data_IF_106260321679
#
_entry.id   IF_106260321679
#
_cell.length_a   1.000
_cell.length_b   1.000
_cell.length_c   1.000
_cell.angle_alpha   90.00
_cell.angle_beta   90.00
_cell.angle_gamma   90.00
#
_symmetry.space_group_name_H-M   'P 1'
#
loop_
_entity.id
_entity.type
_entity.pdbx_description
1 polymer ?
#
# COMPACT_ATOMS: atom_id res chain seq x y z
N UNK A 1 68.39 -2.65 -6.09
CA UNK A 1 68.92 -2.50 -7.04
C UNK A 1 68.03 -0.86 -7.36
N UNK A 2 68.49 0.49 -7.36
CA UNK A 2 67.52 1.68 -7.51
C UNK A 2 67.65 1.56 -9.27
N UNK A 3 66.75 2.89 -9.50
CA UNK A 3 66.51 3.21 -10.70
C UNK A 3 65.44 2.97 -11.86
N UNK A 4 64.54 4.19 -12.34
CA UNK A 4 64.15 5.33 -12.04
C UNK A 4 63.34 6.06 -13.12
N UNK A 5 62.19 6.87 -13.15
CA UNK A 5 61.29 7.66 -13.75
C UNK A 5 61.10 7.45 -14.86
N UNK A 6 60.06 8.00 -15.38
CA UNK A 6 59.10 8.89 -15.45
C UNK A 6 57.77 9.11 -15.97
N UNK A 7 56.42 8.94 -15.40
CA UNK A 7 55.69 10.50 -15.59
C UNK A 7 55.30 10.37 -17.33
N UNK A 8 53.77 9.72 -17.45
CA UNK A 8 52.78 11.61 -17.87
C UNK A 8 51.23 10.98 -18.22
N UNK A 9 50.71 11.49 -17.37
CA UNK A 9 48.83 11.51 -17.38
C UNK A 9 48.62 12.30 -19.00
N UNK A 10 47.41 11.39 -19.62
CA UNK A 10 46.96 12.51 -20.89
C UNK A 10 45.55 12.16 -20.95
N UNK A 11 45.01 12.98 -20.24
CA UNK A 11 43.63 13.79 -19.89
C UNK A 11 43.33 13.60 -21.77
N UNK A 12 42.69 13.37 -22.40
CA UNK A 12 41.52 13.73 -23.71
C UNK A 12 40.30 14.38 -23.21
N UNK A 13 40.89 16.16 -23.94
CA UNK A 13 39.70 17.11 -23.56
C UNK A 13 38.80 17.25 -24.64
N UNK A 14 37.55 16.87 -24.94
CA UNK A 14 36.75 17.34 -26.17
C UNK A 14 36.35 18.37 -25.72
N UNK A 15 37.00 19.56 -27.01
CA UNK A 15 36.69 21.03 -27.26
C UNK A 15 35.60 21.06 -28.33
N UNK A 16 34.45 21.63 -28.21
CA UNK A 16 33.69 21.75 -29.01
C UNK A 16 34.19 23.40 -30.08
N UNK A 17 34.02 22.74 -31.11
CA UNK A 17 33.93 24.26 -32.24
C UNK A 17 33.15 25.16 -32.91
N UNK A 18 33.13 26.56 -32.22
CA UNK A 18 32.40 27.43 -32.99
C UNK A 18 31.93 27.89 -34.50
N UNK A 19 30.42 28.02 -34.81
CA UNK A 19 30.13 28.16 -35.82
C UNK A 19 30.26 29.97 -36.11
N UNK A 20 30.11 29.57 -37.72
CA UNK A 20 30.78 31.30 -38.03
C UNK A 20 29.73 31.27 -38.70
N UNK A 21 29.12 32.87 -38.59
CA UNK A 21 28.17 33.24 -39.53
C UNK A 21 29.00 34.50 -40.59
N UNK A 22 28.72 34.84 -41.76
CA UNK A 22 29.09 35.65 -42.52
C UNK A 22 28.11 35.79 -43.65
N UNK A 23 27.35 36.82 -43.58
CA UNK A 23 26.14 37.13 -44.36
C UNK A 23 26.71 37.44 -45.74
N UNK A 24 25.93 37.16 -46.83
CA UNK A 24 26.00 38.27 -48.01
C UNK A 24 24.67 38.32 -49.21
N UNK A 25 24.03 39.40 -49.34
CA UNK A 25 23.20 40.08 -49.99
C UNK A 25 22.98 39.40 -51.57
N UNK A 26 21.23 40.11 -51.63
CA UNK A 26 21.01 40.72 -53.29
C UNK A 26 20.73 39.47 -54.39
N UNK A 27 19.23 39.69 -54.93
CA UNK A 27 18.90 40.23 -56.06
C UNK A 27 17.09 39.63 -55.99
N UNK A 28 16.14 40.93 -56.17
CA UNK A 28 15.57 41.95 -57.02
C UNK A 28 14.52 41.40 -57.60
N UNK A 29 13.47 40.99 -57.77
CA UNK A 29 12.25 41.92 -58.55
C UNK A 29 10.55 41.43 -58.13
N UNK A 30 10.02 41.73 -58.24
CA UNK A 30 9.31 43.37 -58.44
C UNK A 30 7.91 43.32 -59.09
N UNK A 31 7.08 44.46 -58.08
CA UNK A 31 5.49 44.87 -58.74
C UNK A 31 4.34 44.28 -58.28
N UNK A 32 2.96 44.25 -57.93
CA UNK A 32 2.57 45.63 -58.19
C UNK A 32 1.02 45.35 -58.53
N UNK A 33 0.28 45.81 -57.29
CA UNK A 33 -1.75 46.28 -57.12
C UNK A 33 -1.91 46.85 -55.89
N UNK A 34 -1.52 48.23 -56.02
CA UNK A 34 -3.39 48.68 -55.58
C UNK A 34 -3.91 48.70 -54.30
N UNK A 35 -3.95 49.76 -53.50
CA UNK A 35 -4.65 51.03 -53.01
C UNK A 35 -5.46 51.21 -52.24
N UNK A 36 -5.98 51.49 -51.15
CA UNK A 36 -7.11 51.90 -50.52
C UNK A 36 -6.39 52.89 -49.02
N UNK A 37 -6.83 54.25 -49.41
CA UNK A 37 -6.60 55.03 -47.92
C UNK A 37 -7.87 54.89 -47.14
N UNK A 38 -7.28 54.73 -45.49
CA UNK A 38 -7.82 55.83 -44.60
C UNK A 38 -7.33 54.95 -43.32
N UNK A 39 -6.59 55.63 -42.42
CA UNK A 39 -6.46 55.50 -41.19
C UNK A 39 -6.90 56.46 -39.95
N UNK A 40 -7.45 56.52 -39.03
CA UNK A 40 -8.09 57.22 -38.10
C UNK A 40 -8.84 56.32 -36.84
N UNK A 41 -8.46 56.00 -35.84
CA UNK A 41 -9.08 55.19 -35.04
C UNK A 41 -9.85 56.08 -33.94
N UNK A 42 -10.82 55.03 -33.79
CA UNK A 42 -12.24 55.78 -33.09
C UNK A 42 -12.09 54.16 -31.66
N UNK A 43 -11.24 54.96 -30.54
CA UNK A 43 -11.54 54.06 -29.34
C UNK A 43 -13.13 53.61 -29.16
N UNK A 44 -13.77 52.82 -29.52
CA UNK A 44 -15.28 52.47 -28.53
C UNK A 44 -14.97 51.47 -27.48
N UNK A 45 -15.01 52.57 -26.60
CA UNK A 45 -14.97 51.57 -25.12
C UNK A 45 -16.46 50.72 -24.83
N UNK A 46 -16.79 49.78 -25.84
CA UNK A 46 -18.33 49.10 -25.03
C UNK A 46 -17.53 48.08 -24.16
N UNK A 47 -17.71 48.53 -22.75
CA UNK A 47 -17.54 47.49 -21.80
C UNK A 47 -19.24 46.69 -21.84
N UNK A 48 -18.40 45.52 -22.44
CA UNK A 48 -19.45 44.14 -22.35
C UNK A 48 -19.29 43.76 -20.89
N UNK A 49 -19.87 44.32 -20.00
CA UNK A 49 -20.01 43.30 -18.71
C UNK A 49 -20.61 42.10 -18.83
N UNK A 50 -20.04 41.35 -19.07
CA UNK A 50 -19.92 39.90 -18.50
C UNK A 50 -20.14 39.38 -17.16
N UNK A 51 -21.47 39.24 -16.41
CA UNK A 51 -21.31 38.87 -15.37
C UNK A 51 -20.47 38.21 -15.16
N UNK A 52 -19.22 37.38 -14.94
CA UNK A 52 -18.67 36.73 -14.41
C UNK A 52 -18.66 36.58 -13.07
N UNK A 53 -20.15 35.60 -12.64
CA UNK A 53 -20.56 35.49 -10.94
C UNK A 53 -19.15 35.16 -10.27
N UNK A 54 -18.66 36.33 -9.57
CA UNK A 54 -17.54 36.41 -8.76
C UNK A 54 -17.75 35.49 -7.45
N UNK A 55 -18.50 34.31 -7.27
CA UNK A 55 -18.47 32.47 -7.28
C UNK A 55 -18.33 31.75 -7.42
N UNK A 56 -17.42 32.03 -9.09
CA UNK A 56 -17.79 30.51 -10.59
C UNK A 56 -16.45 30.53 -9.67
N UNK A 57 -15.72 29.20 -8.90
CA UNK A 57 -14.73 28.72 -8.85
C UNK A 57 -14.12 28.12 -10.65
N UNK A 58 -12.95 28.69 -10.44
CA UNK A 58 -12.30 28.45 -11.88
C UNK A 58 -12.26 26.93 -12.15
N UNK A 59 -12.15 26.84 -13.44
CA UNK A 59 -12.22 25.28 -13.98
C UNK A 59 -10.83 24.48 -13.28
N UNK A 60 -10.22 24.94 -13.15
CA UNK A 60 -8.85 24.54 -12.94
C UNK A 60 -8.84 24.18 -11.42
N UNK A 61 -9.70 24.94 -10.35
CA UNK A 61 -10.27 24.48 -8.67
C UNK A 61 -10.98 24.03 -8.60
N UNK A 62 -12.14 23.90 -9.73
CA UNK A 62 -12.92 22.52 -9.74
C UNK A 62 -12.71 20.81 -9.90
N UNK A 63 -11.44 21.03 -10.53
CA UNK A 63 -10.58 19.53 -10.46
C UNK A 63 -10.00 19.35 -8.82
N UNK A 64 -9.36 20.64 -8.09
CA UNK A 64 -9.19 20.57 -6.96
C UNK A 64 -10.32 20.15 -5.46
N UNK A 65 -11.05 20.31 -5.80
CA UNK A 65 -12.56 19.81 -4.97
C UNK A 65 -12.77 18.45 -4.75
N UNK A 66 -11.84 17.54 -5.49
CA UNK A 66 -11.89 15.91 -4.97
C UNK A 66 -11.74 15.64 -3.90
N UNK A 67 -12.78 15.13 -3.21
CA UNK A 67 -11.80 14.53 -1.68
C UNK A 67 -11.18 13.57 -2.10
N UNK A 68 -10.28 13.25 -1.55
CA UNK A 68 -9.11 11.83 -1.18
C UNK A 68 -8.98 10.90 -2.60
N UNK A 69 -8.72 11.40 -4.11
CA UNK A 69 -9.09 10.81 -5.37
C UNK A 69 -8.29 9.22 -4.96
N UNK A 70 -6.84 9.34 -4.80
CA UNK A 70 -5.69 8.83 -4.49
C UNK A 70 -6.37 7.32 -3.53
N UNK A 71 -7.44 7.49 -2.56
CA UNK A 71 -7.64 6.85 -1.63
C UNK A 71 -9.09 6.46 -1.95
N UNK A 72 -10.18 6.83 -2.62
CA UNK A 72 -11.19 6.32 -3.00
C UNK A 72 -11.19 4.69 -3.36
N UNK A 73 -10.08 4.13 -4.30
CA UNK A 73 -10.08 2.61 -4.46
C UNK A 73 -9.67 1.94 -3.16
N UNK A 74 -8.39 2.28 -2.70
CA UNK A 74 -8.14 1.65 -1.75
C UNK A 74 -9.10 1.30 -0.61
N UNK A 75 -9.58 2.55 -0.37
CA UNK A 75 -10.94 2.44 0.50
C UNK A 75 -11.96 1.37 0.06
N UNK A 76 -12.61 1.61 -1.25
CA UNK A 76 -13.54 0.65 -1.80
C UNK A 76 -13.10 -0.72 -1.57
N UNK A 77 -12.04 -1.20 -1.97
CA UNK A 77 -11.57 -2.69 -2.28
C UNK A 77 -11.50 -3.48 -0.70
N UNK A 78 -10.79 -2.45 0.36
CA UNK A 78 -10.25 -2.53 1.87
C UNK A 78 -12.26 -2.53 2.47
N UNK A 79 -13.70 -1.94 1.82
CA UNK A 79 -14.78 -2.35 2.36
C UNK A 79 -14.89 -3.50 1.71
N UNK A 80 -15.34 -3.79 0.77
CA UNK A 80 -15.45 -4.81 0.34
C UNK A 80 -14.68 -6.42 0.66
N UNK A 81 -13.54 -6.41 1.17
CA UNK A 81 -12.69 -7.68 1.59
C UNK A 81 -13.41 -7.42 3.31
N UNK A 82 -13.34 -6.42 3.99
CA UNK A 82 -13.80 -6.16 5.27
C UNK A 82 -15.51 -6.97 5.80
N UNK A 83 -15.94 -6.65 4.53
CA UNK A 83 -17.53 -6.97 4.73
C UNK A 83 -17.58 -8.22 4.24
N UNK A 84 -16.72 -9.07 2.95
CA UNK A 84 -17.08 -10.40 2.80
C UNK A 84 -16.70 -11.34 3.77
N UNK A 85 -15.10 -11.14 4.64
CA UNK A 85 -14.58 -11.55 5.73
C UNK A 85 -15.54 -11.39 6.95
N UNK A 86 -16.21 -10.15 7.13
CA UNK A 86 -16.92 -10.04 8.43
C UNK A 86 -18.36 -10.88 8.19
N UNK A 87 -19.20 -10.98 7.00
CA UNK A 87 -20.32 -11.90 6.73
C UNK A 87 -19.87 -13.30 6.95
N UNK A 88 -18.68 -13.77 6.38
CA UNK A 88 -18.42 -15.09 6.03
C UNK A 88 -18.25 -15.85 7.75
N UNK A 89 -17.61 -15.09 8.24
CA UNK A 89 -16.84 -14.93 10.04
C UNK A 89 -18.23 -15.23 10.79
N UNK A 90 -19.17 -14.19 10.63
CA UNK A 90 -20.59 -13.96 11.12
C UNK A 90 -20.85 -15.55 11.18
N UNK A 91 -21.40 -15.92 9.79
CA UNK A 91 -21.99 -16.91 9.76
C UNK A 91 -21.09 -18.21 10.20
N UNK A 92 -19.99 -18.08 9.77
CA UNK A 92 -19.12 -19.70 10.72
C UNK A 92 -19.20 -19.44 12.38
N UNK A 93 -19.47 -18.48 12.71
CA UNK A 93 -18.89 -18.43 14.16
C UNK A 93 -20.07 -18.36 15.36
N UNK A 94 -21.56 -17.43 14.45
CA UNK A 94 -22.39 -17.30 15.03
C UNK A 94 -23.68 -17.68 14.86
N UNK A 95 -23.39 -17.50 13.39
CA UNK A 95 -24.98 -18.87 12.65
C UNK A 95 -24.86 -19.55 12.58
N UNK A 96 -23.87 -20.52 12.24
CA UNK A 96 -23.72 -22.29 12.52
C UNK A 96 -24.06 -22.50 13.69
N UNK A 97 -23.11 -22.01 14.99
CA UNK A 97 -23.78 -22.77 15.97
C UNK A 97 -25.44 -22.16 16.67
N UNK A 98 -25.56 -21.04 16.11
CA UNK A 98 -27.31 -20.74 16.72
C UNK A 98 -27.90 -21.94 16.35
N UNK A 99 -28.10 -22.14 14.64
CA UNK A 99 -28.85 -23.13 13.80
C UNK A 99 -28.49 -24.40 14.66
N UNK A 100 -27.51 -24.83 14.56
CA UNK A 100 -27.07 -26.64 14.77
C UNK A 100 -27.23 -27.08 16.46
N UNK A 101 -26.50 -25.76 17.28
CA UNK A 101 -26.77 -26.33 18.39
C UNK A 101 -27.29 -25.38 19.58
N UNK A 102 -27.96 -24.83 18.97
CA UNK A 102 -29.36 -23.58 19.66
C UNK A 102 -28.11 -22.62 20.82
N UNK A 103 -27.05 -22.36 20.56
CA UNK A 103 -26.21 -21.81 21.39
C UNK A 103 -25.85 -20.52 20.80
N UNK A 104 -26.17 -19.20 21.91
CA UNK A 104 -26.39 -18.15 21.47
C UNK A 104 -24.20 -17.51 22.11
N UNK A 105 -23.89 -17.18 20.85
CA UNK A 105 -22.32 -16.22 20.91
C UNK A 105 -22.40 -15.12 21.03
N UNK A 106 -23.14 -14.31 20.66
CA UNK A 106 -23.18 -12.87 20.18
C UNK A 106 -22.85 -11.65 20.81
N UNK A 107 -22.03 -12.22 21.85
CA UNK A 107 -20.53 -11.78 23.05
C UNK A 107 -19.46 -11.81 21.99
N UNK A 108 -19.37 -12.61 20.67
CA UNK A 108 -17.74 -12.78 20.48
C UNK A 108 -17.70 -12.06 18.93
N UNK A 109 -19.27 -10.92 19.19
CA UNK A 109 -19.15 -10.28 17.29
C UNK A 109 -18.31 -9.02 17.59
N UNK A 110 -18.39 -8.51 18.92
CA UNK A 110 -17.30 -6.90 18.64
C UNK A 110 -15.45 -6.83 18.88
N UNK A 111 -15.63 -8.78 19.29
CA UNK A 111 -13.96 -8.14 19.50
C UNK A 111 -13.45 -9.91 18.76
N UNK A 112 -14.12 -11.15 18.91
CA UNK A 112 -13.58 -12.32 18.44
C UNK A 112 -13.73 -12.06 16.87
N UNK A 113 -14.97 -11.73 16.46
CA UNK A 113 -15.46 -11.54 15.02
C UNK A 113 -14.38 -10.49 14.43
N UNK A 114 -14.31 -9.32 14.61
CA UNK A 114 -13.18 -8.21 14.24
C UNK A 114 -12.15 -8.59 14.24
N UNK A 115 -11.61 -9.17 15.19
CA UNK A 115 -9.55 -9.59 15.33
C UNK A 115 -9.93 -10.85 14.41
N UNK A 116 -10.92 -11.58 13.54
CA UNK A 116 -10.52 -12.23 12.34
C UNK A 116 -10.54 -11.38 11.47
N UNK A 117 -11.19 -10.70 11.16
CA UNK A 117 -11.45 -9.28 10.13
C UNK A 117 -10.64 -8.63 9.60
N UNK A 118 -9.96 -7.71 10.47
CA UNK A 118 -8.33 -7.39 10.42
C UNK A 118 -7.64 -7.50 10.32
N UNK A 119 -7.01 -8.96 10.53
CA UNK A 119 -5.37 -9.22 10.11
C UNK A 119 -6.08 -9.77 8.64
N UNK A 120 -6.87 -10.40 8.38
CA UNK A 120 -7.35 -10.94 6.70
C UNK A 120 -7.69 -9.96 5.87
N UNK A 121 -8.15 -8.79 6.22
CA UNK A 121 -7.72 -7.12 5.56
C UNK A 121 -6.15 -6.93 5.11
N UNK A 122 -5.88 -6.95 6.25
CA UNK A 122 -4.41 -6.37 6.67
C UNK A 122 -3.30 -7.07 5.92
N UNK A 123 -3.29 -8.55 5.81
CA UNK A 123 -2.49 -9.15 5.04
C UNK A 123 -2.82 -8.98 3.39
N UNK A 124 -4.47 -9.07 3.02
CA UNK A 124 -4.99 -9.05 1.66
C UNK A 124 -4.03 -7.40 1.05
N UNK A 125 -4.72 -6.40 1.79
CA UNK A 125 -4.19 -5.39 1.57
C UNK A 125 -2.33 -5.63 1.16
N UNK A 126 -2.03 -6.09 2.02
CA UNK A 126 -0.13 -6.00 1.70
C UNK A 126 0.01 -6.63 0.55
N UNK A 127 -0.74 -7.94 0.58
CA UNK A 127 -0.41 -8.54 -0.97
C UNK A 127 -0.52 -7.89 -2.26
N UNK A 128 -1.71 -6.98 -1.80
CA UNK A 128 -2.30 -6.17 -3.11
C UNK A 128 -1.26 -5.03 -3.42
N UNK A 129 -0.40 -4.90 -2.74
CA UNK A 129 0.92 -3.72 -2.55
C UNK A 129 1.83 -4.30 -3.47
N UNK A 130 2.00 -5.56 -3.59
CA UNK A 130 3.48 -6.32 -4.55
C UNK A 130 2.63 -6.63 -5.87
N UNK A 131 1.69 -7.54 -5.69
CA UNK A 131 1.33 -8.55 -6.68
C UNK A 131 0.97 -7.56 -7.94
N UNK A 132 0.99 -6.10 -7.94
CA UNK A 132 0.77 -5.64 -9.48
C UNK A 132 2.41 -5.73 -9.82
N UNK A 133 3.27 -5.65 -9.06
CA UNK A 133 4.62 -5.29 -9.03
C UNK A 133 5.12 -6.91 -10.18
N UNK A 134 4.70 -8.19 -9.47
CA UNK A 134 5.18 -9.24 -10.33
C UNK A 134 4.23 -9.17 -11.25
N UNK A 135 2.98 -9.08 -11.43
CA UNK A 135 2.35 -8.85 -12.58
C UNK A 135 3.27 -8.28 -13.69
N UNK A 136 3.75 -6.94 -13.21
CA UNK A 136 4.21 -6.13 -14.39
C UNK A 136 5.53 -6.73 -14.87
N UNK A 137 6.10 -7.17 -13.91
CA UNK A 137 7.48 -8.19 -14.88
C UNK A 137 6.81 -9.45 -15.31
N UNK A 138 5.81 -10.28 -15.34
CA UNK A 138 5.45 -11.26 -16.30
C UNK A 138 4.87 -10.24 -17.29
N UNK A 139 4.45 -9.62 -17.35
CA UNK A 139 3.78 -8.59 -18.61
C UNK A 139 4.92 -8.26 -19.42
N UNK A 140 6.18 -7.85 -18.56
CA UNK A 140 7.52 -7.11 -19.53
C UNK A 140 8.05 -8.63 -20.26
N UNK A 141 7.97 -9.42 -18.98
CA UNK A 141 8.56 -10.65 -19.82
C UNK A 141 7.76 -11.30 -21.06
N UNK A 142 6.37 -11.08 -21.26
CA UNK A 142 5.58 -11.83 -22.29
C UNK A 142 5.92 -10.94 -23.40
N UNK A 143 6.15 -9.51 -23.22
CA UNK A 143 6.12 -8.50 -24.68
C UNK A 143 7.45 -8.36 -24.58
N UNK A 144 7.97 -9.03 -24.10
CA UNK A 144 10.14 -9.31 -24.67
C UNK A 144 10.85 -7.87 -24.60
N UNK A 145 9.93 -6.95 -23.96
CA UNK A 145 10.30 -5.14 -23.78
C UNK A 145 10.09 -4.79 -22.29
N UNK A 146 10.63 -3.53 -21.95
CA UNK A 146 10.35 -2.55 -20.96
C UNK A 146 9.67 -1.52 -21.28
N UNK A 147 9.89 -1.15 -22.94
CA UNK A 147 9.26 0.19 -23.02
C UNK A 147 7.96 -0.04 -23.43
N UNK A 148 7.26 -0.37 -23.49
CA UNK A 148 5.86 -0.84 -23.68
C UNK A 148 5.11 -0.24 -22.99
N UNK A 149 4.31 0.64 -22.96
CA UNK A 149 3.51 0.96 -22.11
C UNK A 149 2.32 -0.47 -20.96
N UNK A 150 2.05 -0.40 -19.74
CA UNK A 150 1.16 -0.82 -18.88
C UNK A 150 -0.14 -0.81 -19.54
N UNK A 151 -0.87 -1.57 -19.57
CA UNK A 151 -2.53 -1.23 -19.53
C UNK A 151 -2.75 -0.33 -18.48
N UNK A 152 -3.91 0.79 -19.09
CA UNK A 152 -4.39 1.52 -18.20
C UNK A 152 -4.57 1.10 -16.43
N UNK A 153 -5.41 -0.06 -16.38
CA UNK A 153 -5.58 -0.45 -14.83
C UNK A 153 -4.79 -0.98 -14.36
N UNK A 154 -3.35 -1.58 -14.90
CA UNK A 154 -2.51 -1.91 -14.25
C UNK A 154 -1.15 -0.55 -13.66
N UNK A 155 -1.32 0.27 -14.28
CA UNK A 155 -0.65 1.59 -13.99
C UNK A 155 -1.75 2.25 -12.92
N UNK A 156 -3.14 2.51 -12.62
CA UNK A 156 -3.84 3.17 -12.32
C UNK A 156 -3.65 1.94 -10.55
N UNK A 157 -3.26 0.83 -10.93
CA UNK A 157 -2.96 -0.26 -9.52
C UNK A 157 -1.51 -0.02 -9.17
N UNK A 158 -0.70 -0.05 -10.00
CA UNK A 158 0.84 0.82 -9.19
C UNK A 158 0.89 1.78 -8.63
N UNK A 159 0.00 3.26 -8.90
CA UNK A 159 -0.06 4.36 -7.99
C UNK A 159 -0.22 4.22 -7.49
N UNK A 160 -1.35 3.17 -6.72
CA UNK A 160 -1.88 2.94 -5.20
C UNK A 160 -1.97 2.51 -3.97
N UNK A 161 -0.58 1.80 -4.71
CA UNK A 161 0.39 0.92 -3.77
C UNK A 161 0.39 1.27 -2.52
N UNK A 162 1.16 2.83 -2.11
CA UNK A 162 1.39 3.43 -1.19
C UNK A 162 0.16 3.80 -0.26
N UNK A 163 -1.36 3.57 -0.78
CA UNK A 163 -2.50 4.10 0.13
C UNK A 163 -2.76 2.46 0.76
N UNK A 164 -2.45 1.51 -0.33
CA UNK A 164 -2.91 0.06 -0.13
C UNK A 164 -2.08 -0.46 1.66
N UNK A 165 -0.41 0.11 1.42
CA UNK A 165 0.15 -0.04 2.42
C UNK A 165 -0.20 0.73 3.48
N UNK A 166 -0.53 1.86 3.37
CA UNK A 166 -0.70 2.47 4.70
C UNK A 166 -2.12 2.09 5.22
N UNK A 167 -3.24 1.69 4.62
CA UNK A 167 -4.37 0.54 5.10
C UNK A 167 -4.35 -0.50 5.44
N UNK A 168 -3.00 -1.63 4.89
CA UNK A 168 -2.93 -2.74 5.53
C UNK A 168 -2.02 -2.12 6.68
N UNK A 169 -1.29 -1.31 7.05
CA UNK A 169 -0.32 -1.07 8.01
C UNK A 169 -1.70 -0.69 9.08
N UNK A 170 -2.59 0.04 9.04
CA UNK A 170 -3.55 0.59 9.94
C UNK A 170 -4.38 -0.57 10.41
N UNK A 171 -4.64 -1.57 9.59
CA UNK A 171 -5.49 -2.55 9.82
C UNK A 171 -4.51 -3.61 10.82
N UNK A 172 -3.14 -3.81 10.65
CA UNK A 172 -2.43 -4.63 10.86
C UNK A 172 -2.15 -3.98 13.15
N UNK A 173 -2.44 -2.61 12.84
CA UNK A 173 -1.90 -1.69 14.50
C UNK A 173 -3.60 -2.21 14.96
N UNK A 174 -4.14 -2.18 14.17
CA UNK A 174 -6.01 -2.32 15.21
C UNK A 174 -6.07 -3.78 15.49
N UNK A 175 -5.57 -4.89 14.58
CA UNK A 175 -5.10 -5.99 15.23
C UNK A 175 -4.31 -6.45 16.31
N UNK A 176 -2.87 -5.92 16.22
CA UNK A 176 -2.42 -6.10 17.25
C UNK A 176 -3.00 -5.41 18.86
N UNK A 177 -3.54 -4.47 18.54
CA UNK A 177 -4.59 -3.59 19.68
C UNK A 177 -5.56 -4.88 20.45
N UNK A 178 -6.22 -5.19 19.77
CA UNK A 178 -7.38 -5.92 19.41
C UNK A 178 -6.68 -7.61 20.23
N UNK A 179 -5.77 -7.88 19.57
CA UNK A 179 -4.77 -9.13 20.34
C UNK A 179 -4.28 -9.26 21.59
N UNK A 180 -4.03 -7.83 21.68
CA UNK A 180 -2.79 -7.58 22.91
C UNK A 180 -4.27 -7.64 24.54
N UNK A 181 -5.80 -6.90 23.89
CA UNK A 181 -6.75 -6.87 24.81
C UNK A 181 -7.53 -8.03 24.80
N UNK A 182 -6.74 -9.22 24.61
CA UNK A 182 -7.59 -10.62 24.84
C UNK A 182 -7.75 -10.56 26.13
N UNK A 183 -6.34 -10.96 26.86
CA UNK A 183 -6.45 -11.45 28.79
C UNK A 183 -6.93 -10.75 29.50
N UNK A 184 -7.00 -9.01 28.70
CA UNK A 184 -8.26 -8.15 29.58
C UNK A 184 -9.96 -8.39 29.78
N UNK A 185 -10.29 -9.45 28.81
CA UNK A 185 -11.92 -9.15 28.76
C UNK A 185 -11.79 -10.14 30.06
N UNK A 186 -13.51 -9.98 29.72
CA UNK A 186 -13.90 -10.10 31.05
C UNK A 186 -14.54 -11.89 30.69
N UNK A 187 -14.60 -12.46 29.26
CA UNK A 187 -15.16 -13.18 29.13
C UNK A 187 -14.14 -14.77 28.96
N UNK A 188 -12.80 -14.01 28.72
CA UNK A 188 -11.54 -14.81 28.96
C UNK A 188 -11.04 -15.04 30.45
N UNK A 189 -11.27 -14.31 31.11
CA UNK A 189 -11.11 -14.37 32.79
C UNK A 189 -12.31 -15.41 33.77
N UNK A 190 -12.96 -15.72 32.88
CA UNK A 190 -14.62 -16.33 33.09
C UNK A 190 -13.79 -18.04 32.86
N UNK A 191 -13.34 -17.99 31.49
CA UNK A 191 -12.92 -19.38 30.69
C UNK A 191 -11.73 -19.66 31.59
N UNK A 192 -10.92 -18.73 32.16
CA UNK A 192 -9.76 -19.60 32.59
C UNK A 192 -10.19 -20.01 34.13
N UNK A 193 -11.10 -19.05 34.52
CA UNK A 193 -11.73 -19.71 36.25
C UNK A 193 -12.21 -20.86 36.12
N UNK A 194 -13.27 -21.40 34.69
CA UNK A 194 -13.67 -22.50 34.42
C UNK A 194 -12.81 -23.69 34.34
N UNK A 195 -11.99 -23.71 33.75
CA UNK A 195 -10.78 -24.70 33.05
C UNK A 195 -9.89 -24.99 34.77
N UNK A 196 -9.56 -23.90 35.60
CA UNK A 196 -8.94 -24.16 36.56
C UNK A 196 -9.77 -24.84 37.60
N UNK A 197 -11.14 -24.51 37.58
CA UNK A 197 -11.94 -25.34 38.66
C UNK A 197 -12.39 -27.15 37.77
N UNK A 198 -12.32 -26.96 36.39
CA UNK A 198 -12.08 -28.64 35.96
C UNK A 198 -10.76 -29.27 36.11
N UNK A 199 -9.60 -28.65 35.79
CA UNK A 199 -8.64 -29.22 36.30
C UNK A 199 -8.73 -29.70 37.36
N UNK A 200 -8.65 -28.78 38.29
CA UNK A 200 -9.08 -29.37 40.00
C UNK A 200 -9.95 -30.51 39.90
N UNK A 201 -11.03 -30.58 39.46
CA UNK A 201 -12.09 -31.68 39.35
C UNK A 201 -11.37 -32.92 39.06
N UNK A 202 -10.58 -32.64 38.30
CA UNK A 202 -9.93 -33.95 37.46
C UNK A 202 -8.77 -34.23 38.28
N UNK A 203 -8.39 -33.56 38.83
CA UNK A 203 -7.14 -33.81 39.68
C UNK A 203 -5.76 -34.22 38.74
N UNK A 204 -5.85 -33.04 37.79
CA UNK A 204 -4.92 -33.06 37.07
C UNK A 204 -3.60 -32.16 37.71
N UNK A 205 -2.29 -32.09 37.93
CA UNK A 205 -1.42 -31.62 38.48
C UNK A 205 -0.86 -30.80 37.72
N UNK A 206 -0.39 -30.90 36.41
CA UNK A 206 0.37 -30.47 35.69
C UNK A 206 -0.70 -30.29 34.01
N UNK A 207 -0.95 -29.28 33.87
CA UNK A 207 -1.92 -28.45 32.47
C UNK A 207 -0.72 -28.13 31.44
N UNK A 208 0.61 -28.53 31.55
CA UNK A 208 1.55 -27.94 30.28
C UNK A 208 1.58 -28.12 29.43
N UNK A 209 1.52 -28.27 27.89
CA UNK A 209 1.21 -28.98 26.72
C UNK A 209 2.70 -28.20 25.78
N UNK A 210 3.62 -28.61 25.45
CA UNK A 210 4.71 -28.37 25.36
C UNK A 210 4.70 -27.44 23.66
N UNK A 211 4.61 -28.56 22.49
CA UNK A 211 4.09 -28.18 21.79
C UNK A 211 2.61 -27.01 21.27
N UNK A 212 1.96 -27.21 22.19
CA UNK A 212 1.28 -25.02 22.37
C UNK A 212 1.67 -24.32 22.54
N UNK A 213 2.58 -24.23 23.63
CA UNK A 213 3.42 -23.13 24.29
C UNK A 213 4.66 -22.92 23.12
N UNK A 214 5.10 -23.84 22.52
CA UNK A 214 6.36 -23.50 21.43
C UNK A 214 5.39 -22.36 20.41
N UNK A 215 4.05 -23.57 19.21
CA UNK A 215 3.27 -22.59 18.88
C UNK A 215 2.78 -21.19 19.56
N UNK A 216 2.97 -20.90 20.34
CA UNK A 216 2.04 -19.69 20.64
C UNK A 216 3.51 -18.74 20.59
N UNK A 217 4.62 -19.25 21.20
CA UNK A 217 5.61 -18.11 21.40
C UNK A 217 6.45 -17.47 20.03
N UNK A 218 6.25 -19.09 19.21
CA UNK A 218 6.67 -18.76 17.78
C UNK A 218 6.19 -17.69 17.28
N UNK A 219 4.42 -17.91 16.74
CA UNK A 219 3.78 -16.87 15.97
C UNK A 219 3.86 -15.96 16.35
N UNK A 220 3.39 -15.68 17.97
CA UNK A 220 3.62 -14.30 18.82
C UNK A 220 4.87 -13.23 18.16
N UNK A 221 6.08 -14.03 18.52
CA UNK A 221 7.11 -13.63 18.10
C UNK A 221 7.34 -12.90 16.63
N UNK A 222 6.77 -13.74 15.91
CA UNK A 222 6.92 -13.60 14.59
C UNK A 222 6.10 -12.11 14.17
N UNK A 223 4.67 -11.97 14.45
CA UNK A 223 3.95 -11.08 14.53
C UNK A 223 4.13 -9.84 14.82
N UNK A 224 4.92 -9.51 15.98
CA UNK A 224 5.56 -8.55 16.40
C UNK A 224 6.79 -8.01 15.81
N UNK A 225 7.76 -8.86 15.11
CA UNK A 225 8.48 -8.44 14.00
C UNK A 225 8.04 -7.96 12.88
N UNK A 226 6.96 -8.85 11.64
CA UNK A 226 6.99 -8.20 11.12
C UNK A 226 5.80 -6.72 11.19
N UNK A 227 5.30 -6.76 12.29
CA UNK A 227 4.55 -5.34 12.68
C UNK A 227 5.46 -4.51 12.82
N UNK A 228 6.59 -4.34 13.51
CA UNK A 228 8.01 -3.34 13.48
C UNK A 228 8.46 -3.05 11.86
N UNK A 229 8.83 -4.34 11.37
CA UNK A 229 8.76 -3.69 9.83
C UNK A 229 7.65 -3.01 8.94
N UNK A 230 6.01 -3.18 9.30
CA UNK A 230 5.32 -2.94 8.54
C UNK A 230 5.08 -0.96 9.30
N UNK A 231 5.46 -0.79 10.43
CA UNK A 231 5.62 0.35 11.08
C UNK A 231 7.08 1.30 9.89
N UNK A 232 8.46 0.68 9.93
CA UNK A 232 8.83 1.28 9.36
C UNK A 232 8.96 1.70 8.12
N UNK A 233 7.93 0.85 7.29
CA UNK A 233 7.59 1.19 6.10
C UNK A 233 6.19 2.33 5.83
N UNK A 234 5.45 2.30 6.53
CA UNK A 234 4.92 3.67 7.43
C UNK A 234 4.94 4.82 7.47
N UNK A 235 6.64 4.49 8.58
CA UNK A 235 7.43 5.71 8.55
C UNK A 235 8.04 6.32 6.78
N UNK A 236 8.32 5.26 6.67
CA UNK A 236 9.27 5.59 5.14
C UNK A 236 8.02 6.50 4.48
N UNK A 237 6.96 6.12 3.95
CA UNK A 237 5.64 6.62 3.47
C UNK A 237 5.45 8.23 3.74
N UNK A 238 6.07 9.04 4.84
CA UNK A 238 5.39 10.28 5.49
C UNK A 238 6.89 10.83 4.36
N UNK A 239 6.24 11.94 3.58
CA UNK A 239 6.97 12.77 2.70
C UNK A 239 8.20 13.52 3.29
N UNK A 240 8.25 14.01 4.38
CA UNK A 240 9.29 14.21 5.37
C UNK A 240 10.21 13.75 5.36
N UNK A 241 10.00 12.51 5.87
CA UNK A 241 11.38 10.66 5.60
C UNK A 241 11.63 10.97 4.17
N UNK A 242 10.70 10.31 3.18
CA UNK A 242 10.88 9.61 1.77
C UNK A 242 11.59 10.45 0.82
N UNK A 243 11.48 12.02 1.35
CA UNK A 243 12.05 13.06 0.52
C UNK A 243 13.62 13.14 0.96
N UNK A 244 14.13 12.72 2.33
CA UNK A 244 15.42 12.75 2.77
C UNK A 244 16.22 11.54 2.60
N UNK A 245 15.52 10.48 1.61
CA UNK A 245 16.03 9.41 1.59
C UNK A 245 16.74 9.34 -0.02
N UNK A 246 17.75 8.63 -0.62
CA UNK A 246 17.95 8.41 -1.76
C UNK A 246 17.04 7.33 -1.91
N UNK A 247 17.39 7.37 -3.94
CA UNK A 247 16.28 6.31 -4.10
C UNK A 247 16.16 5.02 -3.96
N UNK A 248 17.55 4.64 -3.99
CA UNK A 248 18.39 3.41 -3.56
C UNK A 248 17.66 2.99 -1.99
N UNK A 249 18.06 3.52 -0.66
CA UNK A 249 17.20 3.02 0.29
C UNK A 249 15.92 3.44 0.13
N UNK A 250 15.08 4.59 -0.20
CA UNK A 250 13.54 4.19 -0.19
C UNK A 250 13.12 3.15 -1.34
N UNK A 251 13.91 2.62 -2.40
CA UNK A 251 13.50 1.55 -2.79
C UNK A 251 13.78 -0.14 -1.90
N UNK A 252 15.18 0.06 -1.06
CA UNK A 252 15.23 -1.29 -0.65
C UNK A 252 14.56 -1.25 0.43
N UNK A 253 13.75 -0.10 1.55
CA UNK A 253 13.25 -0.60 2.02
C UNK A 253 11.45 -0.79 1.63
N UNK A 254 11.33 -0.15 0.65
CA UNK A 254 9.94 -0.39 0.24
C UNK A 254 9.77 -1.55 -0.17
N UNK A 255 10.77 -2.56 -1.24
CA UNK A 255 10.52 -3.25 -1.69
C UNK A 255 11.17 -4.49 -1.32
N UNK A 256 12.30 -4.64 -1.06
CA UNK A 256 12.72 -5.87 0.37
C UNK A 256 12.41 -5.86 1.82
N UNK A 257 12.29 -5.02 2.21
CA UNK A 257 11.77 -4.47 3.67
C UNK A 257 10.05 -5.33 3.60
N UNK A 258 9.75 -5.01 2.77
CA UNK A 258 8.19 -4.63 2.07
C UNK A 258 7.95 -6.18 2.34
N UNK A 259 8.43 -7.08 1.08
CA UNK A 259 8.12 -8.29 1.01
C UNK A 259 8.51 -9.54 2.12
N UNK A 260 9.56 -9.29 2.69
CA UNK A 260 9.74 -9.72 4.08
C UNK A 260 9.10 -9.73 5.18
N UNK A 261 8.57 -8.36 5.08
CA UNK A 261 7.25 -7.90 6.19
C UNK A 261 5.91 -9.03 5.89
N UNK A 262 5.56 -9.01 4.42
CA UNK A 262 4.65 -10.16 3.87
C UNK A 262 4.78 -11.40 4.02
N UNK A 263 6.03 -11.98 4.13
CA UNK A 263 6.48 -13.18 4.32
C UNK A 263 6.47 -13.63 5.92
N UNK A 264 6.71 -12.64 6.77
CA UNK A 264 6.60 -12.65 8.60
C UNK A 264 5.04 -12.88 9.18
N UNK A 265 4.82 -11.90 8.15
CA UNK A 265 2.90 -11.94 8.45
C UNK A 265 2.20 -13.55 7.71
N UNK A 266 2.78 -13.47 6.70
CA UNK A 266 2.27 -15.18 6.46
C UNK A 266 2.14 -16.50 6.59
N UNK A 267 4.07 -16.56 7.51
CA UNK A 267 4.56 -17.79 8.28
C UNK A 267 3.40 -17.38 9.64
N UNK A 268 3.42 -16.05 10.73
CA UNK A 268 2.15 -15.85 11.32
C UNK A 268 1.44 -16.62 11.07
N UNK A 269 0.23 -16.59 9.96
CA UNK A 269 -1.08 -17.13 9.85
C UNK A 269 -0.81 -18.67 9.84
N UNK A 270 0.29 -19.06 9.33
CA UNK A 270 0.65 -20.58 9.28
C UNK A 270 0.89 -20.96 10.09
N UNK A 271 2.12 -20.29 11.05
CA UNK A 271 2.35 -21.55 12.33
C UNK A 271 0.82 -21.27 13.38
N UNK A 272 0.51 -19.99 13.41
CA UNK A 272 -1.05 -20.06 14.13
C UNK A 272 -2.11 -21.05 13.99
N UNK A 273 -2.19 -21.66 12.96
CA UNK A 273 -2.85 -22.62 11.78
C UNK A 273 -2.37 -24.20 12.35
N UNK A 274 -0.89 -24.27 12.90
CA UNK A 274 -0.27 -25.72 13.25
C UNK A 274 -1.08 -26.85 12.47
N UNK A 275 -1.62 -27.35 13.15
CA UNK A 275 -2.68 -28.39 12.89
C UNK A 275 -4.25 -28.51 12.75
N UNK A 276 -4.51 -27.72 12.42
CA UNK A 276 -5.79 -26.89 12.21
C UNK A 276 -5.99 -27.12 10.34
N UNK A 277 -5.25 -28.05 9.66
CA UNK A 277 -5.93 -28.28 8.20
C UNK A 277 -5.84 -29.71 8.15
N UNK A 278 -5.70 -31.12 9.53
CA UNK A 278 -5.83 -32.27 9.66
C UNK A 278 -7.06 -32.63 10.14
N UNK A 279 -7.64 -31.26 11.05
CA UNK A 279 -8.74 -31.70 11.90
C UNK A 279 -9.79 -32.22 10.88
N UNK A 280 -10.04 -32.17 9.41
CA UNK A 280 -11.34 -32.73 8.50
C UNK A 280 -10.83 -34.27 8.37
N UNK A 281 -9.91 -35.01 8.60
CA UNK A 281 -9.90 -37.06 8.10
C UNK A 281 -10.17 -37.26 8.63
N UNK A 282 -11.20 -37.27 10.18
CA UNK A 282 -11.52 -38.47 10.93
C UNK A 282 -12.90 -37.93 10.91
N UNK A 283 -14.16 -38.28 10.35
CA UNK A 283 -15.10 -38.56 10.81
C UNK A 283 -15.50 -39.69 9.45
#
# INVERSE_FOLDING_TARGET
MECGKDITNQEELWEMKPSRDLEDDHYLNKNLGETSMLKRPVLSHLQQTAHADEFDCPSDLQHKQELFPNWRLPIKISAIVASLTFLYTLLREIIHPLVTLHQQYFYKIPILVINKVLPMVSITLLALVYLPGVIASLVQLRNGTKYKMFPPWLARWMSTRKQFGLLSFFFAVLHAIYSLSYPMRRSYRYRLLNWAYQQVQQNKEDAWIEHDVWRMEIYVSLGIVGLAILAVLAVTSIPSVSDSLTWREFHYVQSKLGIVSLLLGTIHALIFAWNKWEENTED
#
